data_IF_222237221989
#
_entry.id   IF_222237221989
#
_cell.length_a   1.000
_cell.length_b   1.000
_cell.length_c   1.000
_cell.angle_alpha   90.00
_cell.angle_beta   90.00
_cell.angle_gamma   90.00
#
_symmetry.space_group_name_H-M   'P 1'
#
loop_
_entity.id
_entity.type
_entity.pdbx_description
1 polymer ?
#
# COMPACT_ATOMS: atom_id res chain seq x y z
N UNK A 1 31.99 -42.77 6.16
CA UNK A 1 31.00 -43.82 5.23
C UNK A 1 29.59 -43.40 6.08
N UNK A 2 28.69 -42.31 5.48
CA UNK A 2 27.38 -42.03 6.20
C UNK A 2 26.48 -43.17 5.78
N UNK A 3 25.37 -44.05 6.55
CA UNK A 3 25.09 -45.25 6.31
C UNK A 3 23.62 -44.16 5.92
N UNK A 4 23.49 -44.19 4.58
CA UNK A 4 22.02 -43.87 4.25
C UNK A 4 21.03 -45.42 5.06
N UNK A 5 20.57 -44.92 6.14
CA UNK A 5 18.97 -45.59 6.57
C UNK A 5 18.22 -44.91 5.97
N UNK A 6 17.10 -45.83 4.85
CA UNK A 6 15.74 -46.33 4.69
C UNK A 6 15.42 -45.58 3.44
N UNK A 7 15.42 -45.27 2.58
CA UNK A 7 15.24 -45.09 1.06
C UNK A 7 13.35 -44.16 1.43
N UNK A 8 13.13 -45.54 2.08
CA UNK A 8 11.55 -44.69 2.46
C UNK A 8 11.49 -43.93 3.69
N UNK A 9 12.22 -43.55 4.11
CA UNK A 9 12.02 -42.64 5.18
C UNK A 9 12.34 -41.08 4.49
N UNK A 10 12.98 -41.19 3.28
CA UNK A 10 13.43 -40.00 2.52
C UNK A 10 12.25 -39.34 1.52
N UNK A 11 11.84 -40.32 1.38
CA UNK A 11 10.34 -40.30 0.47
C UNK A 11 9.54 -40.11 1.27
N UNK A 12 8.91 -40.05 2.26
CA UNK A 12 8.14 -39.85 3.55
C UNK A 12 8.07 -38.43 3.83
N UNK A 13 9.56 -37.95 3.87
CA UNK A 13 9.64 -36.51 4.00
C UNK A 13 10.03 -35.59 2.98
N UNK A 14 10.15 -35.99 1.85
CA UNK A 14 10.20 -35.42 0.65
C UNK A 14 8.17 -34.95 0.25
N UNK A 15 7.64 -36.34 0.62
CA UNK A 15 6.07 -36.16 0.44
C UNK A 15 6.27 -35.47 1.41
N UNK A 16 6.04 -35.35 3.01
CA UNK A 16 5.26 -34.60 3.89
C UNK A 16 5.80 -32.71 3.27
N UNK A 17 7.02 -32.73 3.15
CA UNK A 17 7.52 -31.32 2.49
C UNK A 17 6.66 -31.07 1.12
N UNK A 18 6.27 -31.60 0.49
CA UNK A 18 5.52 -31.42 -1.23
C UNK A 18 3.90 -30.98 -0.60
N UNK A 19 3.74 -32.12 0.71
CA UNK A 19 2.42 -31.22 1.00
C UNK A 19 2.00 -29.98 2.15
N UNK A 20 2.86 -29.79 2.72
CA UNK A 20 3.26 -28.67 3.06
C UNK A 20 3.14 -27.66 1.88
N UNK A 21 4.03 -27.81 1.59
CA UNK A 21 3.96 -26.47 0.23
C UNK A 21 2.92 -26.61 -0.58
N UNK A 22 2.03 -27.60 -0.88
CA UNK A 22 0.84 -27.22 -1.15
C UNK A 22 -0.63 -26.61 -0.51
N UNK A 23 -0.13 -26.62 0.80
CA UNK A 23 -1.11 -26.29 2.19
C UNK A 23 -0.58 -24.71 1.83
N UNK A 24 0.67 -24.53 2.25
CA UNK A 24 0.80 -22.96 1.93
C UNK A 24 0.38 -22.16 0.59
N UNK A 25 0.50 -22.74 -0.55
CA UNK A 25 0.01 -22.29 -1.77
C UNK A 25 -1.72 -22.00 -1.92
N UNK A 26 -2.47 -23.11 -0.86
CA UNK A 26 -3.95 -23.11 -1.12
C UNK A 26 -4.01 -22.63 0.35
N UNK A 27 -3.62 -21.98 1.21
CA UNK A 27 -3.53 -20.76 1.97
C UNK A 27 -3.68 -19.39 1.64
N UNK A 28 -2.68 -19.36 0.97
CA UNK A 28 -2.34 -17.91 0.40
C UNK A 28 -3.34 -17.86 -0.72
N UNK A 29 -3.42 -18.61 -1.40
CA UNK A 29 -4.66 -18.63 -2.63
C UNK A 29 -6.36 -18.54 -2.13
N UNK A 30 -6.76 -19.06 -1.06
CA UNK A 30 -7.58 -18.85 0.23
C UNK A 30 -7.49 -17.15 0.90
N UNK A 31 -6.57 -16.80 1.23
CA UNK A 31 -6.30 -15.25 1.46
C UNK A 31 -6.53 -14.28 0.65
N UNK A 32 -5.86 -14.56 -0.60
CA UNK A 32 -5.99 -13.94 -1.51
C UNK A 32 -7.59 -13.35 -1.92
N UNK A 33 -8.40 -15.26 -2.25
CA UNK A 33 -10.08 -14.88 -2.09
C UNK A 33 -10.58 -14.40 -1.28
N UNK A 34 -10.30 -14.31 0.05
CA UNK A 34 -10.85 -13.54 1.17
C UNK A 34 -10.94 -12.21 1.01
N UNK A 35 -9.45 -11.42 0.37
CA UNK A 35 -9.47 -10.27 0.08
C UNK A 35 -9.72 -9.28 -1.23
N UNK A 36 -10.51 -10.52 -2.10
CA UNK A 36 -11.35 -10.17 -2.70
C UNK A 36 -12.79 -9.94 -2.86
N UNK A 37 -12.62 -10.02 -1.70
CA UNK A 37 -14.43 -9.33 -1.36
C UNK A 37 -14.55 -7.97 -1.07
N UNK A 38 -15.26 -7.31 -1.77
CA UNK A 38 -15.58 -6.09 -1.81
C UNK A 38 -16.62 -5.88 -0.43
N UNK A 39 -15.93 -5.10 0.28
CA UNK A 39 -16.62 -4.24 1.41
C UNK A 39 -17.11 -5.13 2.57
N UNK A 40 -16.21 -4.63 3.89
CA UNK A 40 -17.24 -4.75 5.12
C UNK A 40 -15.93 -3.41 5.14
N UNK A 41 -16.66 -2.27 5.76
CA UNK A 41 -17.92 -1.87 6.20
C UNK A 41 -17.94 -2.18 7.84
N UNK A 42 -18.11 -1.06 9.16
CA UNK A 42 -19.40 -0.66 8.95
C UNK A 42 -18.78 0.77 10.49
N UNK A 43 -19.39 1.77 10.56
CA UNK A 43 -20.72 2.22 10.74
C UNK A 43 -20.58 3.19 9.39
N UNK A 44 -21.75 3.78 8.85
CA UNK A 44 -23.13 5.12 8.99
C UNK A 44 -24.10 4.85 7.65
N UNK A 45 -25.24 4.33 8.26
CA UNK A 45 -26.22 4.16 7.10
C UNK A 45 -27.11 5.60 6.65
N UNK A 46 -27.28 6.17 5.78
CA UNK A 46 -28.57 6.35 5.29
C UNK A 46 -29.07 5.45 3.86
N UNK A 47 -29.48 5.02 3.75
CA UNK A 47 -31.02 4.23 2.72
C UNK A 47 -31.78 5.11 2.19
N UNK A 48 -30.66 4.90 0.63
CA UNK A 48 -31.71 5.36 -0.84
C UNK A 48 -31.21 4.39 -1.55
N UNK A 49 -32.74 3.71 -2.47
CA UNK A 49 -33.11 2.49 -3.11
C UNK A 49 -33.10 2.29 -4.68
N UNK A 50 -32.37 1.14 -4.75
CA UNK A 50 -32.14 0.19 -6.05
C UNK A 50 -32.08 1.12 -7.39
N UNK A 51 -31.02 0.10 -8.10
CA UNK A 51 -31.17 -0.86 -9.39
C UNK A 51 -29.89 -1.60 -9.59
N UNK A 52 -30.32 -2.25 -10.47
CA UNK A 52 -29.87 -3.59 -10.53
C UNK A 52 -28.48 -3.66 -11.62
N UNK A 53 -27.71 -4.79 -11.23
CA UNK A 53 -26.47 -5.75 -11.85
C UNK A 53 -26.02 -5.80 -13.48
N UNK A 54 -24.97 -6.07 -13.31
CA UNK A 54 -23.69 -6.92 -14.31
C UNK A 54 -23.49 -6.15 -15.51
N UNK A 55 -22.27 -5.79 -15.30
CA UNK A 55 -20.95 -5.81 -16.08
C UNK A 55 -20.57 -4.98 -15.99
N UNK A 56 -18.73 -6.25 -14.90
CA UNK A 56 -17.96 -5.54 -15.02
C UNK A 56 -16.35 -5.40 -15.72
N UNK A 57 -15.53 -4.46 -15.47
CA UNK A 57 -14.70 -4.51 -16.35
C UNK A 57 -14.25 -4.09 -18.13
N UNK A 58 -15.29 -2.56 -18.44
CA UNK A 58 -14.41 -2.05 -19.04
C UNK A 58 -13.43 -1.35 -18.50
N UNK A 59 -12.39 -1.32 -19.40
CA UNK A 59 -11.08 -0.88 -18.59
C UNK A 59 -11.24 1.00 -19.19
N UNK A 60 -12.05 1.29 -20.09
CA UNK A 60 -12.22 2.43 -20.54
C UNK A 60 -12.74 3.43 -19.09
N UNK A 61 -14.43 2.39 -18.73
CA UNK A 61 -14.88 3.37 -17.30
C UNK A 61 -14.26 2.77 -16.48
N UNK A 62 -12.99 2.58 -16.00
CA UNK A 62 -12.36 2.12 -14.69
C UNK A 62 -10.79 3.08 -14.96
N UNK A 63 -10.37 3.33 -15.92
CA UNK A 63 -9.82 4.72 -16.35
C UNK A 63 -10.69 6.17 -16.28
N UNK A 64 -11.86 5.67 -16.74
CA UNK A 64 -12.69 7.14 -16.47
C UNK A 64 -12.95 7.59 -14.88
N UNK A 65 -13.20 6.83 -13.85
CA UNK A 65 -13.76 6.90 -12.68
C UNK A 65 -12.31 7.17 -11.73
N UNK A 66 -11.02 6.61 -12.01
CA UNK A 66 -9.79 6.96 -11.79
C UNK A 66 -9.76 8.00 -11.95
N UNK A 67 -10.08 9.14 -13.40
CA UNK A 67 -10.04 10.21 -13.69
C UNK A 67 -10.73 10.90 -13.09
N UNK A 68 -11.99 10.74 -12.75
CA UNK A 68 -12.98 11.58 -11.79
C UNK A 68 -12.84 11.53 -10.84
N UNK A 69 -11.93 10.34 -10.04
CA UNK A 69 -11.41 10.70 -8.56
C UNK A 69 -10.57 11.44 -8.29
N UNK A 70 -9.63 11.24 -9.40
CA UNK A 70 -8.00 12.17 -9.20
C UNK A 70 -8.56 13.92 -9.50
N UNK A 71 -9.46 14.17 -10.23
CA UNK A 71 -9.82 15.39 -10.33
C UNK A 71 -11.06 15.66 -9.42
N UNK A 72 -11.67 15.18 -8.78
CA UNK A 72 -12.34 15.05 -7.46
C UNK A 72 -11.33 15.04 -6.35
N UNK A 73 -9.88 14.71 -6.33
CA UNK A 73 -8.97 14.77 -5.00
C UNK A 73 -8.38 16.24 -5.10
N UNK A 74 -8.35 17.10 -6.68
CA UNK A 74 -8.03 18.26 -7.07
C UNK A 74 -8.60 19.71 -6.44
N UNK A 75 -8.23 20.38 -5.53
CA UNK A 75 -8.64 21.46 -4.85
C UNK A 75 -7.77 23.23 -5.26
N UNK A 76 -8.52 23.97 -4.92
CA UNK A 76 -8.27 25.20 -5.19
C UNK A 76 -7.54 25.70 -3.87
N UNK A 77 -6.36 26.18 -3.37
CA UNK A 77 -6.06 26.37 -2.19
C UNK A 77 -5.59 27.64 -2.31
N UNK A 78 -5.42 28.44 -0.95
CA UNK A 78 -4.45 29.45 -0.92
C UNK A 78 -4.44 29.44 0.59
N UNK A 79 -2.83 30.32 0.73
CA UNK A 79 -1.78 30.10 1.63
C UNK A 79 -1.42 31.70 2.21
N UNK A 80 -1.10 32.18 3.07
CA UNK A 80 -0.75 33.24 3.23
C UNK A 80 -0.57 34.22 2.64
N UNK A 81 -0.19 34.75 1.63
CA UNK A 81 -0.19 35.58 0.65
C UNK A 81 -0.98 35.64 -0.66
N UNK A 82 -2.57 35.34 -0.20
CA UNK A 82 -3.73 34.89 -1.46
C UNK A 82 -3.39 34.74 -2.97
N UNK A 83 -1.94 33.62 -2.71
CA UNK A 83 -2.13 33.36 -4.49
C UNK A 83 -1.93 31.38 -4.30
N UNK A 84 -3.40 31.55 -5.85
CA UNK A 84 -3.99 30.37 -5.62
C UNK A 84 -3.62 29.36 -6.06
N UNK A 85 -3.17 28.07 -5.59
CA UNK A 85 -2.44 26.86 -6.15
C UNK A 85 -3.42 25.77 -5.93
N UNK A 86 -3.14 24.50 -6.80
CA UNK A 86 -3.60 23.05 -6.38
C UNK A 86 -3.09 22.83 -5.33
N UNK A 87 -3.69 21.79 -4.77
CA UNK A 87 -3.95 20.94 -3.72
C UNK A 87 -3.89 19.54 -3.99
N UNK A 88 -4.01 18.72 -3.32
CA UNK A 88 -4.85 16.91 -3.16
C UNK A 88 -5.99 17.75 -2.04
N UNK A 89 -7.14 16.86 -2.11
CA UNK A 89 -7.93 16.55 -0.92
C UNK A 89 -8.19 15.41 -1.20
N UNK A 90 -8.19 15.02 0.28
CA UNK A 90 -8.31 13.23 0.37
C UNK A 90 -9.65 13.32 1.34
N UNK A 91 -10.96 13.35 1.27
CA UNK A 91 -12.23 13.44 2.19
C UNK A 91 -12.01 15.08 3.19
N UNK A 92 -11.03 15.24 4.37
CA UNK A 92 -11.28 16.10 5.48
C UNK A 92 -9.83 16.37 4.95
N UNK A 93 -8.89 15.76 4.50
CA UNK A 93 -7.28 16.33 4.61
C UNK A 93 -7.03 16.72 3.59
N UNK A 94 -6.07 17.64 3.96
CA UNK A 94 -5.88 18.91 2.73
C UNK A 94 -3.99 18.22 2.30
N UNK A 95 -3.70 18.02 1.79
CA UNK A 95 -2.02 18.04 0.96
C UNK A 95 -2.00 19.23 -0.06
N UNK A 96 -0.80 19.82 0.79
CA UNK A 96 0.01 20.99 -0.13
C UNK A 96 1.31 20.65 -0.61
N UNK A 97 1.28 21.13 -1.99
CA UNK A 97 2.39 20.35 -2.99
C UNK A 97 3.98 20.63 -1.93
N UNK A 98 4.69 19.89 -2.29
CA UNK A 98 6.06 20.29 -1.67
C UNK A 98 6.76 21.38 -2.17
N UNK A 99 6.72 21.41 -3.52
CA UNK A 99 7.42 22.82 -4.24
C UNK A 99 7.04 23.95 -3.64
N UNK A 100 5.61 24.35 -2.63
CA UNK A 100 5.11 25.40 -1.93
C UNK A 100 5.86 25.27 -0.96
N UNK A 101 6.13 24.04 0.19
CA UNK A 101 6.81 23.89 1.47
C UNK A 101 8.20 24.30 1.21
N UNK A 102 9.03 24.04 0.68
CA UNK A 102 10.25 24.26 -0.33
C UNK A 102 10.24 25.37 0.03
N UNK A 103 9.80 26.04 -0.77
CA UNK A 103 10.17 27.68 -1.17
C UNK A 103 9.77 28.72 0.24
N UNK A 104 8.15 28.01 0.97
CA UNK A 104 8.08 28.80 1.90
C UNK A 104 8.83 28.98 3.46
N UNK A 105 9.03 27.76 3.44
CA UNK A 105 9.90 27.32 5.05
C UNK A 105 11.03 26.89 4.97
N UNK A 106 12.01 27.32 3.47
CA UNK A 106 13.61 27.07 3.04
C UNK A 106 13.57 25.46 3.47
N UNK A 107 12.83 24.82 3.71
CA UNK A 107 13.26 23.47 3.56
C UNK A 107 13.69 23.04 2.48
N UNK A 108 14.96 21.45 2.69
CA UNK A 108 14.72 20.47 1.44
C UNK A 108 14.31 19.47 1.89
N UNK A 109 14.10 18.30 0.36
CA UNK A 109 13.18 17.16 0.85
C UNK A 109 13.62 16.38 -0.88
N UNK A 110 14.24 15.31 -0.89
CA UNK A 110 14.32 14.51 -2.02
C UNK A 110 13.67 12.92 -1.81
N UNK A 111 12.54 12.28 -2.98
CA UNK A 111 12.33 10.84 -2.69
C UNK A 111 13.76 9.70 -2.83
N UNK A 112 13.77 9.08 -1.86
CA UNK A 112 15.22 8.45 -2.53
C UNK A 112 14.71 6.94 -2.23
N UNK A 113 14.94 6.14 -3.32
CA UNK A 113 14.97 4.88 -3.25
C UNK A 113 15.54 4.08 -2.51
N UNK A 114 16.24 4.23 -1.76
CA UNK A 114 17.54 3.43 -1.00
C UNK A 114 16.62 3.77 0.31
N UNK A 115 15.86 4.35 1.09
CA UNK A 115 15.33 3.86 2.25
C UNK A 115 14.42 3.05 2.26
N UNK A 116 14.14 2.48 3.73
CA UNK A 116 13.41 0.87 4.06
C UNK A 116 11.78 1.65 4.17
N UNK A 117 11.33 1.44 3.50
CA UNK A 117 9.68 0.88 3.75
C UNK A 117 8.83 0.12 5.06
N UNK A 118 8.18 0.43 5.48
CA UNK A 118 7.93 -0.39 6.83
C UNK A 118 6.65 -0.95 6.02
N UNK A 119 6.16 -2.03 6.59
CA UNK A 119 4.65 -2.95 6.70
C UNK A 119 4.48 -2.99 8.02
N UNK A 120 4.85 -2.31 8.72
CA UNK A 120 4.27 -2.58 10.05
C UNK A 120 2.74 -2.16 10.75
N UNK A 121 2.08 -1.38 10.05
CA UNK A 121 0.56 -1.36 10.44
C UNK A 121 -0.13 -1.52 8.94
N UNK A 122 0.68 -1.94 7.92
CA UNK A 122 -0.21 -2.42 6.45
C UNK A 122 0.42 -3.26 5.70
N UNK A 123 0.32 -4.38 5.22
CA UNK A 123 0.83 -5.15 4.38
C UNK A 123 1.52 -4.69 3.10
N UNK A 124 0.72 -3.76 2.58
CA UNK A 124 1.08 -2.88 1.51
C UNK A 124 2.15 -2.05 2.16
N UNK A 125 3.75 -1.59 1.49
CA UNK A 125 4.78 -0.83 1.69
C UNK A 125 4.44 0.56 1.54
N UNK A 126 4.92 1.28 2.67
CA UNK A 126 4.90 2.71 3.21
C UNK A 126 6.33 3.32 3.64
N UNK A 127 6.29 4.67 3.45
CA UNK A 127 7.48 5.13 3.81
C UNK A 127 7.25 5.61 5.29
N UNK A 128 7.62 5.29 6.03
CA UNK A 128 7.86 5.43 7.55
C UNK A 128 8.35 6.18 8.01
N UNK A 129 8.89 8.04 8.39
CA UNK A 129 9.45 8.94 8.47
C UNK A 129 10.21 8.59 9.93
N UNK A 130 9.69 7.97 10.63
CA UNK A 130 10.46 7.31 11.97
C UNK A 130 11.96 6.69 11.71
N UNK A 131 11.27 5.21 11.01
CA UNK A 131 12.25 4.42 10.53
C UNK A 131 13.25 4.80 9.68
N UNK A 132 13.07 5.48 8.91
CA UNK A 132 14.01 6.16 7.76
C UNK A 132 14.88 6.95 8.36
N UNK A 133 14.20 7.94 9.35
CA UNK A 133 15.02 8.81 10.11
C UNK A 133 16.27 8.29 10.81
N UNK A 134 15.79 7.04 11.64
CA UNK A 134 16.30 6.16 12.47
C UNK A 134 17.54 5.48 11.59
N UNK A 135 16.78 4.91 10.46
CA UNK A 135 18.44 4.44 9.62
C UNK A 135 19.46 5.39 8.64
N UNK A 136 18.90 6.56 8.87
CA UNK A 136 19.96 7.17 8.55
C UNK A 136 20.93 7.51 9.71
N UNK A 137 20.72 7.53 10.77
CA UNK A 137 21.31 8.08 12.18
C UNK A 137 22.27 7.11 12.71
N UNK A 138 21.37 5.90 11.97
CA UNK A 138 22.51 4.23 12.45
C UNK A 138 23.30 4.23 11.44
N UNK A 139 23.29 4.74 10.04
CA UNK A 139 24.40 4.53 8.98
C UNK A 139 25.41 6.03 9.17
N UNK A 140 24.76 6.87 9.77
CA UNK A 140 25.84 8.16 10.15
C UNK A 140 26.80 7.87 11.13
N UNK A 141 26.04 7.00 12.42
CA UNK A 141 27.30 7.31 13.49
C UNK A 141 27.96 5.56 13.29
N UNK A 142 28.00 5.33 11.90
CA UNK A 142 28.58 4.09 11.74
C UNK A 142 29.85 4.28 10.21
N UNK A 143 29.79 5.40 9.96
CA UNK A 143 30.39 5.87 8.82
C UNK A 143 31.74 7.14 9.61
N UNK A 144 31.29 7.87 10.99
CA UNK A 144 32.49 8.35 11.89
C UNK A 144 33.22 7.13 12.75
#
# INVERSE_FOLDING_TARGET
>A
MIRWKSVKSSLLFGGICFMLLLLDKSLVEYNEKQKTNPYLGNSFVPQKDGLSSANSCDPSVIAELDRLKKASNKARCTANNGKEMTCMRDESEFYFPFSFIKKQYDVSGKMSKGVPMSTQWNATPYYYPIQIAQYGLQHYSRML
#
